data_IF_551822445098
#
_entry.id   IF_551822445098
#
_cell.length_a   1.000
_cell.length_b   1.000
_cell.length_c   1.000
_cell.angle_alpha   90.00
_cell.angle_beta   90.00
_cell.angle_gamma   90.00
#
_symmetry.space_group_name_H-M   'P 1'
#
loop_
_entity.id
_entity.type
_entity.pdbx_description
1 polymer ?
#
# COMPACT_ATOMS: atom_id res chain seq x y z
N UNK A 1 -13.85 -7.58 -13.91
CA UNK A 1 -13.73 -8.73 -12.83
C UNK A 1 -13.61 -8.15 -11.53
N UNK A 2 -14.43 -8.71 -10.24
CA UNK A 2 -15.27 -8.31 -9.44
C UNK A 2 -13.83 -7.76 -8.62
N UNK A 3 -14.15 -6.74 -7.34
CA UNK A 3 -12.76 -6.38 -6.78
C UNK A 3 -12.66 -7.39 -5.88
N UNK A 4 -13.84 -8.11 -5.22
CA UNK A 4 -13.24 -8.78 -4.00
C UNK A 4 -12.53 -9.87 -4.66
N UNK A 5 -12.27 -10.70 -6.25
CA UNK A 5 -11.27 -11.65 -6.63
C UNK A 5 -10.53 -11.40 -6.93
N UNK A 6 -9.88 -9.39 -7.51
CA UNK A 6 -8.78 -9.28 -7.55
C UNK A 6 -7.71 -8.90 -6.46
N UNK A 7 -8.80 -8.46 -5.29
CA UNK A 7 -8.09 -8.24 -3.71
C UNK A 7 -7.21 -9.88 -3.33
N UNK A 8 -8.16 -10.59 -3.17
CA UNK A 8 -8.11 -12.05 -3.15
C UNK A 8 -6.25 -12.33 -3.84
N UNK A 9 -6.32 -12.24 -4.84
CA UNK A 9 -5.70 -12.87 -6.05
C UNK A 9 -4.12 -12.05 -4.97
N UNK A 10 -4.40 -10.90 -5.41
CA UNK A 10 -2.98 -9.74 -4.54
C UNK A 10 -2.94 -10.18 -3.71
N UNK A 11 -3.67 -10.21 -2.43
CA UNK A 11 -3.28 -10.50 -1.19
C UNK A 11 -3.16 -12.40 -1.05
N UNK A 12 -2.68 -12.98 -1.77
CA UNK A 12 -2.21 -14.02 -1.83
C UNK A 12 -0.97 -14.45 -2.25
N UNK A 13 -0.76 -13.71 -2.79
CA UNK A 13 0.79 -13.61 -3.12
C UNK A 13 1.64 -12.78 -1.61
N UNK A 14 1.09 -12.23 -0.48
CA UNK A 14 1.63 -11.81 1.02
C UNK A 14 2.31 -12.89 1.50
N UNK A 15 3.46 -12.75 1.77
CA UNK A 15 4.01 -13.23 2.71
C UNK A 15 3.07 -13.61 4.02
N UNK A 16 3.87 -15.14 4.96
CA UNK A 16 3.07 -15.74 5.87
C UNK A 16 2.58 -14.49 6.94
N UNK A 17 3.89 -14.17 7.46
CA UNK A 17 4.19 -13.01 8.50
C UNK A 17 2.62 -11.72 8.53
N UNK A 18 2.94 -11.56 7.05
CA UNK A 18 1.78 -10.38 7.09
C UNK A 18 0.29 -10.63 6.12
N UNK A 19 0.26 -12.06 5.81
CA UNK A 19 -1.02 -12.39 5.08
C UNK A 19 -2.11 -12.32 5.86
N UNK A 20 -2.07 -13.01 7.38
CA UNK A 20 -3.40 -12.22 7.90
C UNK A 20 -3.72 -11.03 8.19
N UNK A 21 -2.29 -10.44 8.37
CA UNK A 21 -2.22 -8.84 9.32
C UNK A 21 -2.63 -7.40 8.39
N UNK A 22 -2.10 -7.45 6.62
CA UNK A 22 -2.20 -6.68 5.76
C UNK A 22 -3.41 -6.95 5.17
N UNK A 23 -3.98 -5.61 4.52
CA UNK A 23 -5.10 -5.97 3.96
C UNK A 23 -5.44 -5.20 3.17
N UNK A 24 -6.52 -4.97 2.04
CA UNK A 24 -6.27 -4.17 0.45
C UNK A 24 -8.24 -3.76 0.76
N UNK A 25 -8.34 -2.76 1.09
CA UNK A 25 -10.21 -1.97 1.09
C UNK A 25 -9.78 -0.58 -0.06
N UNK A 26 -11.57 -0.47 -0.12
CA UNK A 26 -11.65 -0.24 -1.37
C UNK A 26 -13.25 0.27 -1.21
N UNK A 27 -13.60 1.73 -0.58
CA UNK A 27 -15.25 1.63 -1.01
C UNK A 27 -15.51 2.93 -1.79
N UNK A 28 -16.85 3.05 -2.19
CA UNK A 28 -17.40 3.90 -3.17
C UNK A 28 -18.26 5.02 -2.12
N UNK A 29 -18.04 6.30 -2.01
CA UNK A 29 -19.17 6.94 -1.24
C UNK A 29 -20.76 7.20 -2.12
N UNK A 30 -21.92 6.31 -2.13
CA UNK A 30 -22.90 6.27 -2.30
C UNK A 30 -23.10 6.07 -4.15
N UNK A 31 -23.30 6.83 -4.37
CA UNK A 31 -23.70 6.35 -6.35
C UNK A 31 -22.22 7.40 -6.80
N UNK A 32 -21.24 7.82 -6.24
CA UNK A 32 -20.30 8.77 -7.28
C UNK A 32 -19.08 7.95 -7.58
N UNK A 33 -18.77 7.72 -8.80
CA UNK A 33 -17.38 7.30 -8.60
C UNK A 33 -16.17 7.67 -7.92
N UNK A 34 -16.76 8.69 -6.87
CA UNK A 34 -15.43 8.67 -6.15
C UNK A 34 -15.54 7.82 -4.69
N UNK A 35 -14.86 7.98 -4.24
CA UNK A 35 -14.41 6.81 -3.08
C UNK A 35 -12.86 6.87 -2.28
N UNK A 36 -12.41 5.86 -1.77
CA UNK A 36 -11.02 5.65 -1.53
C UNK A 36 -10.84 4.34 -1.52
N UNK A 37 -9.09 3.83 -1.07
CA UNK A 37 -9.15 2.76 -0.79
C UNK A 37 -7.97 2.67 0.18
N UNK A 38 -7.77 1.86 1.04
CA UNK A 38 -6.38 2.21 1.78
C UNK A 38 -5.90 0.61 1.88
N UNK A 39 -4.75 0.45 2.56
CA UNK A 39 -3.67 -0.47 3.22
C UNK A 39 -4.35 -0.72 4.40
N UNK A 40 -4.54 -1.58 5.50
CA UNK A 40 -4.65 -1.18 7.07
C UNK A 40 -3.12 -2.68 7.11
N UNK A 41 -3.15 -2.59 8.78
CA UNK A 41 -2.19 -3.46 9.32
C UNK A 41 -2.97 -3.78 10.11
N UNK A 42 -3.47 -4.65 10.75
CA UNK A 42 -4.40 -5.41 12.18
C UNK A 42 -5.53 -4.57 12.12
N UNK A 43 -6.51 -4.35 11.22
CA UNK A 43 -6.95 -3.15 11.01
C UNK A 43 -7.50 -2.09 11.04
N UNK A 44 -6.06 -1.33 11.46
CA UNK A 44 -5.37 0.06 11.31
C UNK A 44 -5.18 0.96 10.23
N UNK A 45 -5.42 1.73 9.50
CA UNK A 45 -5.11 2.49 8.50
C UNK A 45 -3.34 2.88 8.46
N UNK A 46 -2.93 2.22 7.32
CA UNK A 46 -1.50 2.86 7.24
C UNK A 46 -0.93 3.81 5.87
N UNK A 47 -2.42 3.10 4.94
CA UNK A 47 -1.96 4.86 3.96
C UNK A 47 -3.06 4.84 3.49
N UNK A 48 -4.12 5.33 2.68
CA UNK A 48 -5.26 6.04 2.01
C UNK A 48 -4.32 6.75 0.96
N UNK A 49 -5.35 6.11 -0.22
CA UNK A 49 -5.65 6.54 -1.76
C UNK A 49 -7.24 7.18 -1.81
N UNK A 50 -7.41 8.46 -2.33
CA UNK A 50 -8.95 8.80 -1.81
C UNK A 50 -8.85 9.33 -3.14
N UNK A 51 -10.15 9.04 -4.06
CA UNK A 51 -10.13 9.96 -5.52
C UNK A 51 -10.53 11.37 -5.23
N UNK A 52 -11.08 11.15 -4.10
CA UNK A 52 -11.54 13.08 -4.05
C UNK A 52 -9.97 14.18 -3.67
N UNK A 53 -9.31 13.68 -3.05
CA UNK A 53 -8.06 14.24 -2.42
C UNK A 53 -7.18 14.54 -3.91
N UNK A 54 -7.37 13.48 -5.15
CA UNK A 54 -6.23 14.03 -6.09
C UNK A 54 -6.86 14.05 -7.20
N UNK A 55 -8.46 14.31 -6.86
CA UNK A 55 -8.84 15.83 -7.66
C UNK A 55 -9.03 16.64 -7.39
N UNK A 56 -8.82 16.90 -6.23
CA UNK A 56 -8.30 18.27 -5.48
C UNK A 56 -7.00 18.68 -5.69
N UNK A 57 -6.16 18.00 -5.45
CA UNK A 57 -4.48 18.39 -6.06
C UNK A 57 -4.69 18.13 -7.22
N UNK A 58 -5.54 18.02 -8.40
CA UNK A 58 -5.41 18.01 -9.63
C UNK A 58 -5.56 19.70 -10.03
N UNK A 59 -7.29 19.70 -9.66
CA UNK A 59 -8.03 20.71 -9.72
C UNK A 59 -7.55 22.22 -9.24
N UNK A 60 -7.09 22.32 -8.05
CA UNK A 60 -6.24 23.34 -7.30
C UNK A 60 -4.82 23.51 -6.59
N UNK A 61 -3.94 22.83 -7.07
CA UNK A 61 -2.72 22.54 -7.20
C UNK A 61 -2.27 22.09 -5.39
N UNK A 62 -1.36 21.98 -5.29
CA UNK A 62 -0.78 22.10 -3.98
C UNK A 62 -0.79 23.99 -3.20
N UNK A 63 -1.81 23.98 -3.29
CA UNK A 63 -1.71 25.61 -2.56
C UNK A 63 -1.03 25.48 -1.27
N UNK A 64 0.47 26.28 -0.66
CA UNK A 64 0.82 26.65 -0.68
C UNK A 64 -0.29 27.02 1.27
N UNK A 65 -1.31 27.91 0.64
CA UNK A 65 -2.31 28.56 1.88
C UNK A 65 -3.82 27.49 1.28
N UNK A 66 -3.69 26.91 2.60
CA UNK A 66 -5.13 26.12 3.18
C UNK A 66 -6.44 26.97 2.58
N UNK A 67 -6.76 26.25 1.37
CA UNK A 67 -8.29 26.60 1.12
C UNK A 67 -9.17 26.01 0.34
N UNK A 68 -8.64 24.24 0.62
CA UNK A 68 -9.40 22.93 -0.17
C UNK A 68 -9.40 21.47 0.62
N UNK A 69 -8.22 21.58 1.88
CA UNK A 69 -7.99 20.73 2.94
C UNK A 69 -8.16 21.04 4.22
N UNK A 70 -9.27 20.52 4.50
CA UNK A 70 -9.03 21.08 6.07
C UNK A 70 -8.48 20.29 7.20
N UNK A 71 -8.37 21.31 7.96
CA UNK A 71 -6.69 20.69 9.00
C UNK A 71 -6.91 19.77 9.61
N UNK A 72 -8.35 18.84 9.78
CA UNK A 72 -8.55 17.29 9.70
C UNK A 72 -7.68 16.26 8.88
N UNK A 73 -8.15 17.38 7.64
CA UNK A 73 -7.84 16.17 6.23
C UNK A 73 -6.01 16.54 5.80
N UNK A 74 -5.34 17.42 6.75
CA UNK A 74 -3.80 17.77 6.43
C UNK A 74 -3.83 16.46 7.63
N UNK A 75 -4.17 16.52 8.71
CA UNK A 75 -3.78 16.07 9.42
C UNK A 75 -4.12 14.04 9.82
N UNK A 76 -4.65 13.86 8.62
CA UNK A 76 -4.87 12.50 8.18
C UNK A 76 -4.32 11.90 7.37
N UNK A 77 -3.25 13.24 6.45
CA UNK A 77 -2.22 12.65 5.66
C UNK A 77 -0.78 13.11 5.94
N UNK A 78 -0.65 13.30 7.33
CA UNK A 78 0.40 14.09 8.25
C UNK A 78 1.35 12.90 8.14
N UNK A 79 1.03 11.98 8.66
CA UNK A 79 1.96 10.92 9.16
C UNK A 79 1.45 9.19 8.09
N UNK A 80 1.11 9.60 6.92
CA UNK A 80 1.34 8.59 6.14
C UNK A 80 2.57 8.75 5.18
N UNK A 81 2.72 7.38 4.40
CA UNK A 81 3.55 7.28 3.32
C UNK A 81 3.14 7.64 2.28
N UNK A 82 1.81 8.39 1.70
CA UNK A 82 1.88 9.34 0.82
C UNK A 82 1.14 10.32 0.78
N UNK A 83 1.74 11.33 0.03
CA UNK A 83 1.29 12.63 0.08
C UNK A 83 -0.22 12.70 -0.39
N UNK A 84 -0.75 14.14 0.40
CA UNK A 84 -2.16 14.02 -0.17
C UNK A 84 -2.63 14.08 -1.28
N UNK A 85 -3.19 13.62 -2.25
CA UNK A 85 -3.69 13.46 -3.24
C UNK A 85 -2.88 12.95 -4.37
N UNK A 86 -1.87 12.35 -3.79
CA UNK A 86 -0.79 11.32 -5.01
C UNK A 86 -1.14 10.61 -5.72
N UNK A 87 -2.18 9.36 -4.70
CA UNK A 87 -2.77 8.04 -5.44
C UNK A 87 -4.03 8.05 -4.93
N UNK A 88 -4.75 7.93 -6.34
CA UNK A 88 -5.91 8.05 -6.04
C UNK A 88 -6.51 6.64 -5.77
N UNK A 89 -8.21 6.11 -5.38
CA UNK A 89 -8.82 4.66 -5.77
C UNK A 89 -8.92 4.06 -6.82
N UNK A 90 -8.67 4.46 -8.10
CA UNK A 90 -8.53 3.83 -9.49
C UNK A 90 -6.93 3.42 -9.27
N UNK A 91 -6.33 4.28 -9.36
CA UNK A 91 -4.46 3.68 -9.24
C UNK A 91 -4.39 2.50 -8.68
N UNK A 92 -5.26 2.49 -7.43
CA UNK A 92 -4.96 0.91 -6.71
C UNK A 92 -5.19 0.00 -7.58
N UNK A 93 -6.95 0.14 -8.49
CA UNK A 93 -7.66 -0.80 -9.23
C UNK A 93 -6.71 -1.53 -10.73
N UNK A 94 -5.90 -0.22 -11.05
CA UNK A 94 -5.07 -0.86 -11.92
C UNK A 94 -3.76 -1.32 -11.12
N UNK A 95 -3.10 -0.98 -10.29
CA UNK A 95 -1.98 -1.41 -10.20
C UNK A 95 -2.10 -2.83 -9.34
N UNK A 96 -3.54 -2.95 -9.00
CA UNK A 96 -3.58 -4.22 -8.41
C UNK A 96 -3.73 -5.52 -9.68
N UNK A 97 -4.86 -5.07 -10.62
CA UNK A 97 -4.89 -5.62 -11.98
C UNK A 97 -3.34 -5.98 -12.75
N UNK A 98 -2.22 -4.76 -12.76
CA UNK A 98 -1.23 -4.70 -13.33
C UNK A 98 -0.57 -5.65 -12.34
N UNK A 99 -0.15 -5.54 -11.54
CA UNK A 99 0.77 -7.23 -10.68
C UNK A 99 0.57 -8.11 -10.56
N UNK A 100 -0.83 -8.71 -11.10
CA UNK A 100 -1.60 -10.20 -11.34
C UNK A 100 -0.89 -10.49 -12.45
N UNK A 101 -1.72 -9.82 -13.62
CA UNK A 101 -2.19 -10.48 -14.53
C UNK A 101 -1.17 -9.76 -15.95
N UNK A 102 -0.61 -8.28 -15.59
CA UNK A 102 0.05 -7.70 -17.03
C UNK A 102 1.74 -7.98 -16.85
N UNK A 103 2.30 -8.17 -14.99
CA UNK A 103 3.46 -7.40 -15.25
C UNK A 103 4.19 -8.92 -14.47
N UNK A 104 5.60 -9.53 -15.08
CA UNK A 104 6.35 -10.48 -14.00
C UNK A 104 6.82 -9.72 -12.53
N UNK A 105 7.21 -10.42 -11.76
CA UNK A 105 7.80 -10.49 -10.40
C UNK A 105 8.89 -9.81 -11.03
N UNK A 106 9.94 -9.98 -11.82
CA UNK A 106 11.25 -9.41 -11.74
C UNK A 106 10.59 -7.51 -12.51
N UNK A 107 9.80 -7.95 -12.97
CA UNK A 107 9.29 -6.45 -13.60
C UNK A 107 9.04 -5.63 -12.64
N UNK A 108 8.08 -5.96 -11.95
CA UNK A 108 7.25 -5.64 -10.92
C UNK A 108 8.29 -5.27 -10.23
N UNK A 109 9.65 -5.30 -9.81
CA UNK A 109 10.30 -5.23 -8.27
C UNK A 109 11.44 -4.22 -9.34
N UNK A 110 11.63 -3.36 -10.17
CA UNK A 110 11.53 -2.78 -11.32
C UNK A 110 11.00 -1.25 -11.38
N UNK A 111 9.62 -1.67 -10.83
CA UNK A 111 8.24 -0.56 -11.64
C UNK A 111 8.68 0.64 -10.58
N UNK A 112 8.55 1.76 -11.48
CA UNK A 112 8.61 3.33 -10.74
C UNK A 112 6.98 2.93 -9.96
N UNK A 113 5.76 2.35 -10.65
CA UNK A 113 4.49 2.64 -9.60
C UNK A 113 4.58 2.33 -7.93
N UNK A 114 4.53 3.18 -7.37
CA UNK A 114 4.48 3.28 -5.60
C UNK A 114 3.37 1.68 -5.39
N UNK A 115 2.84 1.61 -5.72
CA UNK A 115 1.51 0.72 -5.35
C UNK A 115 1.88 -0.71 -5.81
N UNK A 116 2.87 -0.95 -7.04
CA UNK A 116 3.29 -2.28 -7.14
C UNK A 116 4.48 -2.49 -6.70
N UNK A 117 5.04 -1.37 -6.44
CA UNK A 117 6.33 -1.41 -5.47
C UNK A 117 5.71 -2.16 -4.08
N UNK A 118 4.83 -1.13 -3.67
CA UNK A 118 4.52 -1.90 -2.68
C UNK A 118 4.34 -3.11 -2.01
N UNK A 119 3.31 -3.84 -3.31
CA UNK A 119 2.91 -5.38 -3.29
C UNK A 119 4.09 -6.08 -3.09
N UNK A 120 5.40 -5.85 -4.40
CA UNK A 120 6.56 -6.51 -4.28
C UNK A 120 7.00 -6.62 -2.89
N UNK A 121 6.73 -5.63 -2.30
CA UNK A 121 7.66 -5.55 -0.37
C UNK A 121 6.89 -6.77 0.55
N UNK A 122 5.81 -6.25 0.45
CA UNK A 122 4.87 -7.39 0.56
C UNK A 122 4.59 -9.20 0.37
N UNK A 123 5.50 -9.07 -0.85
CA UNK A 123 5.28 -10.65 -1.82
C UNK A 123 6.33 -11.50 -0.52
N UNK A 124 5.60 -12.66 -0.97
CA UNK A 124 6.51 -14.25 -0.06
C UNK A 124 7.40 -14.62 -1.64
N UNK A 125 7.40 -13.80 -2.88
CA UNK A 125 8.52 -14.02 -3.57
C UNK A 125 9.79 -12.95 -3.34
N UNK A 126 9.63 -12.35 -2.87
CA UNK A 126 10.43 -11.34 -2.22
C UNK A 126 11.62 -12.02 -1.42
N UNK A 127 12.57 -12.64 -1.13
CA UNK A 127 13.18 -13.49 0.07
C UNK A 127 13.96 -12.52 0.31
N UNK A 128 14.44 -13.15 1.60
CA UNK A 128 15.44 -12.36 2.91
C UNK A 128 16.55 -11.90 2.48
N UNK A 129 17.16 -12.50 1.53
CA UNK A 129 18.57 -12.31 0.66
C UNK A 129 18.90 -10.89 0.03
N UNK A 130 17.39 -10.87 -0.81
CA UNK A 130 17.01 -9.94 -1.45
C UNK A 130 16.69 -8.79 -0.91
N UNK A 131 15.92 -8.78 0.09
CA UNK A 131 15.95 -7.78 0.97
C UNK A 131 16.96 -6.84 1.42
N UNK A 132 17.52 -7.93 1.99
CA UNK A 132 18.89 -7.25 2.71
C UNK A 132 19.89 -6.69 1.10
N UNK A 133 19.63 -6.45 0.40
CA UNK A 133 20.44 -6.06 -0.49
C UNK A 133 19.53 -5.18 -1.46
N UNK A 134 18.41 -4.62 -0.99
CA UNK A 134 17.77 -3.37 -1.89
C UNK A 134 18.13 -1.99 -1.21
N UNK A 135 18.32 -1.35 -2.06
CA UNK A 135 18.65 0.58 -1.73
C UNK A 135 17.12 0.86 -1.34
N UNK A 136 16.89 1.57 -0.20
CA UNK A 136 15.62 1.58 0.41
C UNK A 136 15.56 2.87 -0.08
N UNK A 137 16.60 3.79 -0.61
CA UNK A 137 16.36 5.36 -1.32
C UNK A 137 15.68 5.39 -2.41
N UNK A 138 15.84 4.39 -3.03
CA UNK A 138 15.50 4.16 -4.16
C UNK A 138 14.24 3.76 -4.86
N UNK A 139 13.07 3.80 -3.17
CA UNK A 139 11.71 3.07 -3.26
C UNK A 139 10.86 4.35 -2.79
N UNK A 140 9.45 4.31 -3.40
CA UNK A 140 8.69 4.85 -2.91
C UNK A 140 8.41 4.95 -1.17
N UNK A 141 8.38 6.03 -0.64
CA UNK A 141 7.61 5.71 1.21
C UNK A 141 6.75 4.90 1.45
N UNK A 142 6.12 4.40 0.41
CA UNK A 142 4.78 3.33 0.69
C UNK A 142 5.46 2.53 0.71
N UNK A 143 6.62 2.16 -0.22
CA UNK A 143 6.57 1.17 -0.53
C UNK A 143 7.79 0.42 0.75
N UNK A 144 8.26 1.02 1.08
CA UNK A 144 9.51 1.27 2.17
C UNK A 144 8.59 1.33 3.47
N UNK A 145 7.42 1.84 4.11
CA UNK A 145 6.57 1.21 4.94
C UNK A 145 5.96 -0.06 5.04
N UNK A 146 5.97 -0.56 3.74
CA UNK A 146 4.88 -1.82 4.01
C UNK A 146 6.13 -3.12 3.72
N UNK A 147 7.71 -2.67 3.54
CA UNK A 147 8.47 -3.25 3.72
C UNK A 147 9.27 -3.52 4.92
N UNK A 148 8.89 -2.34 6.07
CA UNK A 148 9.02 -2.15 7.39
C UNK A 148 7.93 -3.09 7.93
N UNK A 149 6.71 -2.79 8.02
CA UNK A 149 5.68 -3.96 8.20
C UNK A 149 5.92 -5.45 8.34
N UNK A 150 6.30 -5.56 7.27
CA UNK A 150 7.28 -6.93 6.90
C UNK A 150 8.18 -7.42 8.19
N UNK A 151 9.14 -6.96 7.70
CA UNK A 151 10.14 -7.21 8.61
C UNK A 151 10.07 -6.83 10.34
N UNK A 152 8.95 -6.46 10.83
CA UNK A 152 8.58 -6.18 11.85
C UNK A 152 7.34 -6.93 12.26
N UNK A 153 6.94 -8.24 11.57
CA UNK A 153 6.26 -9.30 11.16
C UNK A 153 6.75 -10.33 11.45
N UNK A 154 7.85 -10.57 10.49
CA UNK A 154 9.21 -11.69 10.92
C UNK A 154 9.53 -12.04 12.15
N UNK A 155 10.01 -10.41 12.46
CA UNK A 155 10.87 -10.53 13.84
C UNK A 155 10.14 -10.98 15.17
N UNK A 156 8.92 -10.59 15.03
CA UNK A 156 7.79 -11.03 15.91
C UNK A 156 7.40 -12.35 15.90
N UNK A 157 7.15 -12.77 14.90
CA UNK A 157 7.13 -14.44 14.66
C UNK A 157 8.57 -15.45 15.15
N UNK A 158 9.75 -14.83 14.51
CA UNK A 158 10.90 -15.69 15.18
C UNK A 158 10.69 -15.30 16.67
N UNK A 159 10.14 -14.33 17.57
CA UNK A 159 10.82 -14.47 18.83
C UNK A 159 9.40 -15.37 19.79
N UNK A 160 8.01 -15.21 19.10
CA UNK A 160 7.20 -16.40 19.24
C UNK A 160 7.95 -17.71 19.33
N UNK A 161 7.84 -18.54 18.17
CA UNK A 161 8.65 -19.46 18.20
C UNK A 161 9.98 -20.14 18.98
N UNK A 162 10.50 -19.17 19.63
CA UNK A 162 12.04 -19.27 20.31
C UNK A 162 10.99 -19.72 21.69
N UNK A 163 10.26 -18.34 22.41
CA UNK A 163 9.14 -18.83 23.29
C UNK A 163 8.92 -20.42 23.63
N UNK A 164 8.57 -20.67 22.37
CA UNK A 164 7.38 -21.90 22.70
C UNK A 164 8.09 -23.27 22.72
N UNK A 165 9.50 -22.94 22.46
CA UNK A 165 10.82 -24.32 22.21
C UNK A 165 11.28 -24.08 23.54
N UNK A 166 11.49 -23.51 24.51
CA UNK A 166 12.38 -23.49 25.66
C UNK A 166 11.07 -23.79 26.65
#
# INVERSE_FOLDING_TARGET
MRWSKLKKLVESNFADPVASRVAIHSTRYGGCTCGHAWFALDGEVVANFCTRAYFNRFAYGLKEEDQGVSEEQAKRYRDQPVEYGEINRQDLYESCWAYVHDISFQDALKSDDPLIQAFVMLDKRLGKRRIATLDREAFHPLAIKMLDIRLAADQSSAARTRELSS
#
